data_IF_414675920625
#
_entry.id   IF_414675920625
#
_cell.length_a   1.000
_cell.length_b   1.000
_cell.length_c   1.000
_cell.angle_alpha   90.00
_cell.angle_beta   90.00
_cell.angle_gamma   90.00
#
_symmetry.space_group_name_H-M   'P 1'
#
loop_
_entity.id
_entity.type
_entity.pdbx_description
1 polymer ?
#
# COMPACT_ATOMS: atom_id res chain seq x y z
N UNK A 1 22.02 -0.26 -11.70
CA UNK A 1 22.24 0.67 -10.57
C UNK A 1 22.56 0.13 -9.31
N UNK A 2 23.79 0.48 -8.84
CA UNK A 2 23.96 0.04 -7.47
C UNK A 2 23.09 0.62 -6.97
N UNK A 3 22.43 0.22 -5.83
CA UNK A 3 21.66 0.44 -4.53
C UNK A 3 22.56 1.33 -3.61
N UNK A 4 21.70 2.33 -3.01
CA UNK A 4 22.38 3.65 -2.31
C UNK A 4 22.30 2.48 -0.80
N UNK A 5 23.01 2.84 0.40
CA UNK A 5 22.67 2.23 1.45
C UNK A 5 22.03 3.13 2.62
N UNK A 6 21.43 2.90 3.42
CA UNK A 6 20.96 3.81 4.17
C UNK A 6 21.38 3.30 6.00
N UNK A 7 22.11 4.74 6.32
CA UNK A 7 22.94 3.82 7.85
C UNK A 7 21.77 4.10 9.15
N UNK A 8 21.30 2.61 9.80
CA UNK A 8 20.36 2.64 11.10
C UNK A 8 20.99 3.25 11.90
N UNK A 9 19.88 4.22 12.57
CA UNK A 9 20.56 5.00 13.48
C UNK A 9 19.29 5.05 14.80
N UNK A 10 19.21 4.15 15.24
CA UNK A 10 18.91 3.69 16.21
C UNK A 10 16.94 3.19 15.97
N UNK A 11 17.02 2.04 15.72
CA UNK A 11 15.52 1.08 15.74
C UNK A 11 15.06 1.22 14.04
N UNK A 12 15.90 1.84 13.00
CA UNK A 12 15.02 2.51 11.87
C UNK A 12 14.91 1.78 10.70
N UNK A 13 15.53 0.28 11.27
CA UNK A 13 15.23 -0.60 9.19
C UNK A 13 14.22 -0.56 8.94
N UNK A 14 12.90 -0.28 9.95
CA UNK A 14 11.55 -0.19 8.95
C UNK A 14 11.11 0.99 8.76
N UNK A 15 11.90 2.19 8.40
CA UNK A 15 11.85 3.26 8.07
C UNK A 15 12.89 3.33 7.14
N UNK A 16 14.41 2.73 6.67
CA UNK A 16 15.37 2.51 5.82
C UNK A 16 14.70 1.29 4.71
N UNK A 17 13.88 0.73 5.26
CA UNK A 17 13.38 -0.55 4.35
C UNK A 17 12.14 -0.05 3.31
N UNK A 18 11.18 0.87 3.82
CA UNK A 18 10.68 1.73 3.07
C UNK A 18 10.96 2.59 2.20
N UNK A 19 12.37 3.71 2.78
CA UNK A 19 12.55 4.45 1.81
C UNK A 19 13.43 3.85 0.74
N UNK A 20 13.81 2.74 0.63
CA UNK A 20 14.63 1.96 0.00
C UNK A 20 13.86 1.51 -1.06
N UNK A 21 12.48 1.11 -0.54
CA UNK A 21 11.13 0.63 -1.49
C UNK A 21 10.95 1.57 -2.40
N UNK A 22 10.92 2.67 -1.55
CA UNK A 22 10.36 4.14 -2.26
C UNK A 22 10.99 4.18 -3.73
N UNK A 23 12.72 4.41 -3.39
CA UNK A 23 13.84 5.11 -3.46
C UNK A 23 13.45 4.12 -5.85
N UNK A 24 12.77 3.21 -5.69
CA UNK A 24 12.75 2.50 -7.27
C UNK A 24 11.64 3.15 -7.84
N UNK A 25 10.83 3.85 -7.77
CA UNK A 25 10.12 4.68 -7.94
C UNK A 25 10.41 6.18 -8.56
N UNK A 26 10.13 6.70 -9.70
CA UNK A 26 10.67 7.99 -9.91
C UNK A 26 9.38 8.61 -8.92
N UNK A 27 9.25 9.44 -8.16
CA UNK A 27 8.62 10.24 -7.20
C UNK A 27 9.08 11.37 -7.24
N UNK A 28 9.08 12.38 -8.22
CA UNK A 28 9.01 13.23 -9.01
C UNK A 28 7.63 13.75 -9.57
N UNK A 29 6.87 14.30 -7.82
CA UNK A 29 5.50 14.66 -8.17
C UNK A 29 5.16 16.41 -7.97
N UNK A 30 5.83 16.79 -7.54
CA UNK A 30 5.39 18.43 -6.96
C UNK A 30 6.34 19.12 -7.21
N UNK A 31 6.41 20.19 -7.82
CA UNK A 31 6.73 20.99 -8.54
C UNK A 31 7.35 21.99 -7.12
N UNK A 32 6.46 22.51 -6.59
CA UNK A 32 7.13 23.30 -5.48
C UNK A 32 6.58 23.12 -3.85
N UNK A 33 7.63 22.63 -3.07
CA UNK A 33 7.18 22.16 -1.56
C UNK A 33 7.75 23.14 -0.53
N UNK A 34 7.14 23.50 0.33
CA UNK A 34 8.00 23.82 1.08
C UNK A 34 9.34 23.08 1.48
N UNK A 35 10.33 23.62 1.98
CA UNK A 35 10.99 23.36 2.33
C UNK A 35 11.31 22.86 3.96
N UNK A 36 10.13 23.23 4.39
CA UNK A 36 10.42 23.13 5.91
C UNK A 36 9.33 21.55 6.34
N UNK A 37 8.72 21.64 4.76
CA UNK A 37 7.46 20.13 5.30
C UNK A 37 7.96 19.43 5.43
N UNK A 38 7.42 17.82 6.01
CA UNK A 38 7.59 17.00 6.34
C UNK A 38 8.52 15.87 4.63
N UNK A 39 7.11 16.17 3.75
CA UNK A 39 7.28 15.62 2.29
C UNK A 39 8.53 16.30 1.73
N UNK A 40 8.53 17.59 1.61
CA UNK A 40 10.39 17.56 1.00
C UNK A 40 11.45 17.23 1.83
N UNK A 41 11.33 16.84 2.84
CA UNK A 41 12.60 16.32 3.55
C UNK A 41 12.56 14.75 2.79
N UNK A 42 11.27 13.97 2.64
CA UNK A 42 11.39 12.98 1.58
C UNK A 42 12.01 12.92 0.40
N UNK A 43 11.27 13.96 -0.13
CA UNK A 43 11.70 13.84 -1.85
C UNK A 43 13.33 14.52 -1.88
N UNK A 44 13.81 14.98 -0.85
CA UNK A 44 15.61 15.78 -1.01
C UNK A 44 16.29 14.29 -0.42
N UNK A 45 16.01 13.42 0.53
CA UNK A 45 16.67 12.18 0.79
C UNK A 45 16.38 11.06 -0.34
N UNK A 46 14.99 10.83 -1.25
CA UNK A 46 14.98 10.17 -2.26
C UNK A 46 15.68 10.66 -3.53
N UNK A 47 15.76 11.68 -3.77
CA UNK A 47 16.63 12.82 -4.98
C UNK A 47 18.12 12.31 -5.03
N UNK A 48 18.33 12.44 -2.78
CA UNK A 48 20.04 12.48 -2.73
C UNK A 48 20.37 10.81 -2.87
N UNK A 49 19.94 9.53 -2.86
CA UNK A 49 19.80 8.62 -2.75
C UNK A 49 20.02 8.05 -4.36
N UNK A 50 19.29 8.84 -5.19
CA UNK A 50 18.84 8.39 -7.21
C UNK A 50 20.63 9.38 -7.16
N UNK A 51 20.85 10.21 -6.83
CA UNK A 51 21.96 10.86 -6.75
C UNK A 51 23.43 10.44 -6.72
N UNK A 52 23.44 9.39 -5.77
CA UNK A 52 24.22 8.70 -5.08
C UNK A 52 24.91 7.09 -5.21
N UNK A 53 24.53 6.57 -6.63
CA UNK A 53 24.62 5.02 -6.37
C UNK A 53 25.60 4.46 -5.86
N UNK A 54 25.10 3.37 -4.76
CA UNK A 54 26.14 2.68 -4.30
C UNK A 54 26.71 3.58 -2.98
N UNK A 55 26.37 4.27 -2.92
CA UNK A 55 27.39 5.06 -1.65
C UNK A 55 26.34 4.42 -0.26
N UNK A 56 27.20 5.15 0.86
CA UNK A 56 26.17 5.37 2.01
C UNK A 56 25.56 6.03 2.88
N UNK A 57 24.32 6.63 2.95
CA UNK A 57 24.09 8.02 3.47
C UNK A 57 23.22 7.91 4.80
N UNK A 58 23.60 8.69 5.66
CA UNK A 58 22.87 8.97 6.96
C UNK A 58 21.68 9.64 6.88
N UNK A 59 20.25 9.02 7.24
CA UNK A 59 19.23 10.28 6.80
C UNK A 59 18.58 11.05 7.98
N UNK A 60 19.78 11.57 8.59
CA UNK A 60 19.21 12.47 10.12
C UNK A 60 18.40 13.11 9.77
N UNK A 61 18.32 14.18 8.74
CA UNK A 61 17.46 15.08 8.35
C UNK A 61 16.08 14.39 8.06
N UNK A 62 15.72 13.63 7.22
CA UNK A 62 14.46 13.17 7.58
C UNK A 62 13.81 12.64 8.83
N UNK A 63 14.92 11.74 8.87
CA UNK A 63 14.74 10.64 10.33
C UNK A 63 13.97 12.14 11.22
N UNK A 64 14.64 13.36 11.91
CA UNK A 64 14.33 14.15 12.17
C UNK A 64 13.05 14.58 11.93
N UNK A 65 12.72 15.02 10.86
CA UNK A 65 11.31 15.57 10.79
C UNK A 65 10.26 14.67 10.83
N UNK A 66 10.70 12.93 10.53
CA UNK A 66 9.71 12.23 10.58
C UNK A 66 9.14 12.00 11.96
N UNK A 67 10.05 11.95 13.21
CA UNK A 67 9.43 12.21 14.64
C UNK A 67 9.22 13.52 15.07
N UNK A 68 8.96 14.43 14.34
CA UNK A 68 8.60 16.05 14.54
C UNK A 68 7.08 15.90 14.02
N UNK A 69 7.32 15.43 13.25
CA UNK A 69 5.74 15.35 12.24
C UNK A 69 4.95 13.90 12.47
N UNK A 70 5.34 12.23 12.73
CA UNK A 70 4.53 11.62 13.06
C UNK A 70 5.17 11.62 14.46
N UNK A 71 4.21 12.26 15.21
CA UNK A 71 4.56 11.86 16.61
C UNK A 71 3.83 10.39 17.38
N UNK A 72 3.45 9.98 17.05
CA UNK A 72 3.01 8.46 17.25
C UNK A 72 3.95 7.59 17.44
N UNK A 73 5.41 7.99 16.50
CA UNK A 73 6.44 6.90 16.55
C UNK A 73 7.45 7.25 17.46
N UNK A 74 8.22 7.29 18.35
CA UNK A 74 9.37 8.30 19.57
C UNK A 74 10.66 6.99 18.75
N UNK A 75 11.50 7.99 18.65
CA UNK A 75 13.03 7.13 18.69
C UNK A 75 13.36 6.09 19.60
N UNK A 76 14.40 5.37 18.91
CA UNK A 76 14.75 4.19 20.04
C UNK A 76 13.68 3.15 19.77
N UNK A 77 12.34 3.13 19.71
CA UNK A 77 11.55 2.10 19.56
C UNK A 77 11.12 1.86 17.82
N UNK A 78 10.73 0.52 18.00
CA UNK A 78 10.82 -0.55 16.79
C UNK A 78 9.50 -0.09 16.34
N UNK A 79 9.05 -0.33 14.90
CA UNK A 79 8.18 1.08 14.58
C UNK A 79 6.99 -0.43 13.40
N UNK A 80 5.92 -0.40 13.46
CA UNK A 80 5.45 -1.11 12.75
C UNK A 80 5.71 -0.39 11.09
N UNK A 81 6.37 -0.80 9.81
CA UNK A 81 5.95 -0.08 8.62
C UNK A 81 5.21 -0.21 7.79
N UNK A 82 3.76 -1.10 7.80
CA UNK A 82 2.74 -0.73 7.51
C UNK A 82 1.71 0.53 8.16
N UNK A 83 2.11 0.48 9.27
CA UNK A 83 1.77 1.50 9.91
C UNK A 83 2.07 2.69 9.41
N UNK A 84 3.72 3.02 9.83
CA UNK A 84 4.65 4.01 8.98
C UNK A 84 4.11 4.66 7.50
N UNK A 85 3.67 3.68 6.61
CA UNK A 85 3.25 3.56 5.17
C UNK A 85 1.57 4.69 5.12
N UNK A 86 0.87 4.10 6.09
CA UNK A 86 -0.08 4.93 6.28
C UNK A 86 -0.09 6.29 6.53
N UNK A 87 0.28 6.56 7.89
CA UNK A 87 0.67 7.89 8.49
C UNK A 87 1.46 8.84 7.24
N UNK A 88 2.35 7.79 6.82
CA UNK A 88 3.46 9.02 5.91
C UNK A 88 2.68 9.53 4.65
N UNK A 89 2.19 8.59 3.92
CA UNK A 89 0.83 9.02 2.84
C UNK A 89 -0.20 9.59 3.32
N UNK A 90 -0.41 9.73 4.59
CA UNK A 90 -1.52 10.66 5.01
C UNK A 90 -1.32 12.03 5.61
N UNK A 91 0.18 12.07 5.52
CA UNK A 91 1.02 13.29 5.87
C UNK A 91 1.70 13.42 4.61
N UNK A 92 1.81 13.38 3.76
CA UNK A 92 2.11 13.89 2.68
C UNK A 92 0.66 14.41 1.60
N UNK A 93 0.15 13.53 1.66
CA UNK A 93 -1.78 14.36 1.54
C UNK A 93 -1.83 15.94 2.00
N UNK A 94 -2.22 15.68 3.27
CA UNK A 94 -2.15 16.85 4.11
C UNK A 94 -1.50 17.91 3.83
N UNK A 95 -0.30 17.97 3.52
CA UNK A 95 0.71 19.19 3.04
C UNK A 95 0.87 19.35 1.72
N UNK A 96 0.45 18.35 0.51
CA UNK A 96 0.54 18.74 -0.59
C UNK A 96 -0.90 18.35 -1.19
N UNK A 97 -2.02 18.60 -0.50
CA UNK A 97 -3.68 17.97 -1.35
C UNK A 97 -4.20 19.67 -1.81
N UNK A 98 -4.50 19.53 -2.77
CA UNK A 98 -4.89 20.91 -3.32
C UNK A 98 -6.81 20.61 -3.42
N UNK A 99 -7.62 21.84 -3.05
CA UNK A 99 -8.58 21.68 -3.27
C UNK A 99 -9.25 21.46 -4.76
N UNK A 100 -9.97 20.00 -4.96
CA UNK A 100 -10.75 19.90 -5.71
C UNK A 100 -11.96 20.92 -6.68
N UNK A 101 -11.98 21.24 -7.36
CA UNK A 101 -13.18 22.02 -8.32
C UNK A 101 -13.80 21.16 -8.52
N UNK A 102 -15.55 21.08 -8.16
CA UNK A 102 -16.19 20.01 -8.79
C UNK A 102 -16.15 20.11 -10.50
N UNK A 103 -15.81 19.15 -10.68
CA UNK A 103 -16.07 19.05 -12.68
C UNK A 103 -17.77 18.69 -12.69
N UNK A 104 -18.71 19.09 -12.72
CA UNK A 104 -20.44 18.72 -13.18
C UNK A 104 -20.02 17.44 -14.08
N UNK A 105 -20.11 16.31 -13.58
CA UNK A 105 -19.34 15.24 -14.82
C UNK A 105 -20.86 14.28 -15.01
N UNK A 106 -21.49 14.28 -16.44
CA UNK A 106 -21.93 13.47 -16.64
C UNK A 106 -22.21 12.36 -16.61
N UNK A 107 -22.40 11.66 -15.71
CA UNK A 107 -22.21 10.39 -15.41
C UNK A 107 -23.12 9.19 -15.33
N UNK A 108 -23.20 7.88 -14.79
CA UNK A 108 -24.08 6.86 -14.49
C UNK A 108 -24.55 7.09 -12.91
N UNK A 109 -25.38 6.56 -12.47
CA UNK A 109 -25.58 6.87 -10.92
C UNK A 109 -24.46 6.23 -9.54
N UNK A 110 -23.49 4.68 -10.45
CA UNK A 110 -22.70 4.20 -10.14
C UNK A 110 -21.46 5.55 -9.48
N UNK A 111 -20.76 5.82 -10.81
CA UNK A 111 -19.73 6.83 -11.06
C UNK A 111 -19.99 7.82 -10.83
N UNK A 112 -21.47 8.79 -10.07
CA UNK A 112 -21.79 9.69 -8.93
C UNK A 112 -21.71 9.65 -8.26
N UNK A 113 -21.83 8.03 -7.49
CA UNK A 113 -21.81 7.98 -5.77
C UNK A 113 -20.38 7.44 -5.75
N UNK A 114 -19.89 6.99 -6.48
CA UNK A 114 -18.18 6.78 -6.34
C UNK A 114 -17.20 8.61 -5.83
N UNK A 115 -17.55 9.10 -7.23
CA UNK A 115 -17.53 10.41 -6.97
C UNK A 115 -17.89 11.43 -5.77
N UNK A 116 -18.87 11.09 -5.36
CA UNK A 116 -19.36 12.05 -4.36
C UNK A 116 -18.86 11.41 -2.40
N UNK A 117 -18.60 10.06 -2.36
CA UNK A 117 -17.85 9.20 -1.61
C UNK A 117 -16.39 9.26 -1.40
N UNK A 118 -15.84 8.94 -2.51
CA UNK A 118 -14.39 9.35 -2.63
C UNK A 118 -13.75 10.90 -2.19
N UNK A 119 -14.70 11.40 -2.94
CA UNK A 119 -14.53 13.12 -2.71
C UNK A 119 -14.55 13.56 -1.49
N UNK A 120 -16.02 13.01 -0.69
CA UNK A 120 -16.27 13.54 0.79
C UNK A 120 -14.86 12.93 1.78
N UNK A 121 -14.49 11.75 1.14
CA UNK A 121 -13.16 11.04 2.09
C UNK A 121 -12.11 11.83 2.20
N UNK A 122 -11.84 12.49 0.78
CA UNK A 122 -10.59 13.24 0.72
C UNK A 122 -11.28 14.66 0.82
N UNK A 123 -12.23 14.66 2.01
CA UNK A 123 -12.63 16.31 1.90
C UNK A 123 -12.27 17.20 0.64
N UNK A 124 -12.71 16.90 -0.66
CA UNK A 124 -12.48 17.60 -1.80
C UNK A 124 -11.25 18.16 -2.07
N UNK A 125 -10.52 17.35 -1.80
CA UNK A 125 -8.72 17.95 -1.71
C UNK A 125 -8.12 16.37 -2.61
N UNK A 126 -7.27 16.84 -3.40
CA UNK A 126 -6.11 15.94 -4.43
C UNK A 126 -5.26 16.27 -4.44
N UNK A 127 -4.25 15.14 -4.21
CA UNK A 127 -2.80 15.43 -3.91
C UNK A 127 -2.39 14.15 -5.28
N UNK A 128 -0.55 14.37 -5.82
CA UNK A 128 0.05 14.24 -6.25
C UNK A 128 0.08 12.74 -6.19
N UNK A 129 0.47 12.72 -5.08
CA UNK A 129 0.55 11.11 -4.64
C UNK A 129 -0.43 10.06 -4.46
N UNK A 130 -1.37 10.65 -4.85
CA UNK A 130 -3.06 9.97 -4.71
C UNK A 130 -3.19 9.23 -6.04
N UNK A 131 -2.34 10.18 -6.89
CA UNK A 131 -2.50 9.52 -8.43
C UNK A 131 -1.59 8.81 -8.60
N UNK A 132 -0.85 8.25 -7.79
CA UNK A 132 0.47 6.81 -8.02
C UNK A 132 -0.06 6.20 -7.08
N UNK A 133 -0.46 6.32 -5.66
CA UNK A 133 -0.07 5.04 -4.00
C UNK A 133 -1.85 5.35 -4.14
N UNK A 134 -2.72 5.94 -4.40
CA UNK A 134 -4.21 6.06 -4.09
C UNK A 134 -4.73 5.28 -5.22
N UNK A 135 -5.38 3.94 -4.63
CA UNK A 135 -6.70 3.24 -5.37
C UNK A 135 -7.83 3.31 -4.40
N UNK A 136 -9.21 2.67 -4.93
CA UNK A 136 -10.27 2.32 -4.67
C UNK A 136 -10.78 1.75 -5.23
N UNK A 137 -11.34 0.61 -3.86
CA UNK A 137 -12.32 -0.91 -3.86
C UNK A 137 -13.81 -0.21 -3.87
N UNK A 138 -14.67 -0.67 -4.27
CA UNK A 138 -16.25 -0.70 -4.30
C UNK A 138 -16.47 -2.11 -3.59
N UNK A 139 -16.89 -1.79 -2.64
CA UNK A 139 -18.10 -3.11 -2.05
C UNK A 139 -19.47 -2.88 -2.46
N UNK A 140 -19.54 -4.24 -3.12
CA UNK A 140 -21.17 -4.60 -4.07
C UNK A 140 -22.22 -5.08 -2.84
N UNK A 141 -22.88 -4.98 -1.99
CA UNK A 141 -23.82 -5.83 -1.20
C UNK A 141 -25.46 -5.91 -2.31
N UNK A 142 -25.68 -7.18 -2.46
CA UNK A 142 -26.66 -7.52 -3.42
C UNK A 142 -27.84 -8.20 -2.38
N UNK A 143 -28.90 -8.05 -2.13
CA UNK A 143 -30.11 -8.62 -1.79
C UNK A 143 -30.17 -9.92 -2.18
N UNK A 144 -30.44 -11.12 -1.87
CA UNK A 144 -30.56 -12.24 -2.24
C UNK A 144 -32.23 -12.36 -2.96
N UNK A 145 -33.45 -11.96 -2.41
CA UNK A 145 -34.84 -11.57 -2.54
C UNK A 145 -34.71 -10.76 -3.41
N UNK A 146 -34.56 -9.68 -3.95
CA UNK A 146 -35.02 -8.68 -4.13
C UNK A 146 -33.99 -8.31 -5.15
N UNK A 147 -32.50 -8.46 -5.45
CA UNK A 147 -31.62 -7.93 -6.16
C UNK A 147 -31.36 -6.61 -5.48
N UNK A 148 -31.78 -6.37 -4.58
CA UNK A 148 -31.43 -4.50 -4.78
C UNK A 148 -29.93 -4.74 -4.18
N UNK A 149 -29.47 -3.46 -5.10
CA UNK A 149 -27.73 -2.54 -5.00
C UNK A 149 -27.44 -1.85 -4.11
N UNK A 150 -26.74 -2.48 -3.11
CA UNK A 150 -26.00 -0.60 -2.67
C UNK A 150 -24.58 -0.74 -2.77
N UNK A 151 -23.77 0.50 -2.82
CA UNK A 151 -22.17 0.66 -2.98
C UNK A 151 -21.74 1.52 -2.46
N UNK A 152 -20.88 0.83 -1.76
CA UNK A 152 -19.95 1.65 -0.68
C UNK A 152 -18.08 2.01 -1.84
N UNK A 153 -17.82 3.08 -2.00
CA UNK A 153 -16.38 2.93 -2.05
C UNK A 153 -15.62 3.45 -1.08
N UNK A 154 -14.34 2.77 -1.10
CA UNK A 154 -13.14 3.08 0.10
C UNK A 154 -11.82 2.93 -0.73
N UNK A 155 -10.98 4.42 -0.06
CA UNK A 155 -9.91 4.29 -0.84
C UNK A 155 -8.77 3.83 0.40
N UNK A 156 -7.44 3.44 -0.74
CA UNK A 156 -6.11 2.90 0.17
C UNK A 156 -5.26 3.55 -0.25
N UNK A 157 -3.97 3.24 0.19
CA UNK A 157 -2.92 3.34 -0.14
C UNK A 157 -2.21 1.94 -0.26
N UNK A 158 -2.74 0.95 0.84
CA UNK A 158 -2.34 -0.26 0.52
C UNK A 158 -3.87 -1.05 1.12
N UNK A 159 -3.67 -2.75 0.52
CA UNK A 159 -4.64 -3.61 0.75
C UNK A 159 -3.49 -4.23 1.94
N UNK A 160 -4.78 -4.63 3.22
CA UNK A 160 -4.18 -5.52 4.20
C UNK A 160 -5.02 -7.15 3.93
N UNK A 161 -4.01 -8.05 3.73
CA UNK A 161 -4.34 -8.74 3.14
C UNK A 161 -4.38 -9.73 4.07
N UNK A 162 -5.09 -11.26 4.56
CA UNK A 162 -4.56 -12.93 5.45
C UNK A 162 -3.60 -13.62 4.19
N UNK A 163 -3.02 -14.31 5.08
CA UNK A 163 -2.21 -15.69 4.51
C UNK A 163 -2.60 -16.16 3.47
N UNK A 164 -2.29 -16.52 2.61
CA UNK A 164 -2.06 -17.77 2.00
C UNK A 164 -0.92 -18.46 1.20
N UNK A 165 -0.85 -19.20 0.44
CA UNK A 165 0.26 -20.10 0.24
C UNK A 165 0.80 -19.39 -1.13
N UNK A 166 0.32 -18.22 -2.00
CA UNK A 166 0.55 -17.52 -2.84
C UNK A 166 -0.18 -16.23 -3.22
N UNK A 167 0.92 -15.20 -3.51
CA UNK A 167 0.01 -13.91 -3.88
C UNK A 167 -1.40 -14.01 -4.81
N UNK A 168 -0.97 -14.91 -5.61
CA UNK A 168 -2.59 -15.03 -6.65
C UNK A 168 -3.76 -15.26 -5.91
N UNK A 169 -3.54 -16.73 -4.87
CA UNK A 169 -4.50 -17.05 -3.58
C UNK A 169 -5.05 -15.76 -2.91
N UNK A 170 -3.67 -15.15 -2.07
CA UNK A 170 -3.91 -13.90 -1.66
C UNK A 170 -5.05 -13.07 -2.20
N UNK A 171 -4.65 -12.97 -3.59
CA UNK A 171 -5.99 -11.75 -3.92
C UNK A 171 -7.00 -12.53 -4.41
N UNK A 172 -6.95 -13.58 -4.86
CA UNK A 172 -8.47 -14.68 -4.69
C UNK A 172 -9.28 -14.26 -3.74
N UNK A 173 -8.48 -15.13 -2.82
CA UNK A 173 -9.24 -15.07 -0.99
C UNK A 173 -10.14 -13.44 -0.75
N UNK A 174 -9.28 -11.99 -0.92
CA UNK A 174 -9.85 -11.09 -0.58
C UNK A 174 -10.83 -10.75 -1.38
N UNK A 175 -10.54 -10.92 -2.57
CA UNK A 175 -12.09 -10.91 -3.24
C UNK A 175 -12.74 -11.78 -3.75
N UNK A 176 -12.86 -12.66 -2.85
CA UNK A 176 -13.80 -13.91 -2.71
C UNK A 176 -15.01 -13.34 -2.35
N UNK A 177 -16.09 -14.01 -3.40
CA UNK A 177 -17.61 -13.26 -2.51
C UNK A 177 -17.97 -14.07 -0.88
N UNK A 178 -18.59 -13.15 -0.14
CA UNK A 178 -19.18 -13.63 1.26
C UNK A 178 -20.73 -13.49 1.40
N UNK A 179 -21.07 -14.03 1.83
CA UNK A 179 -22.45 -14.57 2.13
C UNK A 179 -22.70 -13.59 3.01
N UNK A 180 -23.47 -12.50 3.54
CA UNK A 180 -23.90 -11.65 4.51
C UNK A 180 -25.20 -11.88 5.33
N UNK A 181 -25.47 -12.61 6.57
CA UNK A 181 -26.74 -12.69 7.40
C UNK A 181 -27.00 -11.19 7.99
N UNK A 182 -28.69 -11.33 7.77
CA UNK A 182 -29.53 -10.51 8.91
C UNK A 182 -28.96 -8.93 8.26
N UNK A 183 -28.83 -8.64 7.17
CA UNK A 183 -29.25 -7.09 6.82
C UNK A 183 -30.38 -6.81 6.44
N UNK A 184 -30.06 -5.51 6.90
CA UNK A 184 -31.24 -4.58 6.67
C UNK A 184 -31.51 -4.23 5.18
N UNK A 185 -32.59 -4.94 4.20
CA UNK A 185 -32.73 -4.60 3.29
C UNK A 185 -33.88 -3.20 2.74
N UNK A 186 -33.12 -2.41 2.16
CA UNK A 186 -34.60 -1.16 2.05
C UNK A 186 -35.68 -1.16 1.56
N UNK A 187 -35.10 -2.34 0.05
CA UNK A 187 -36.61 -2.84 -0.61
C UNK A 187 -37.44 -3.53 -0.03
N UNK A 188 -36.71 -4.86 0.71
CA UNK A 188 -37.72 -5.86 1.25
C UNK A 188 -38.01 -5.06 2.77
N UNK A 189 -37.78 -4.09 3.41
CA UNK A 189 -37.95 -3.61 4.44
C UNK A 189 -37.62 -4.11 5.81
N UNK A 190 -36.57 -5.73 5.26
CA UNK A 190 -36.88 -6.85 6.33
C UNK A 190 -35.11 -7.18 5.97
N UNK A 191 -34.91 -7.87 7.52
CA UNK A 191 -34.06 -8.49 7.33
C UNK A 191 -33.73 -9.49 6.60
N UNK A 192 -32.48 -9.52 5.55
CA UNK A 192 -32.14 -10.83 4.48
C UNK A 192 -30.98 -11.38 4.52
N UNK A 193 -30.49 -12.34 3.67
CA UNK A 193 -29.52 -12.80 3.33
C UNK A 193 -29.03 -11.77 2.03
N UNK A 194 -27.44 -11.72 1.78
CA UNK A 194 -26.70 -10.37 1.11
C UNK A 194 -25.46 -11.09 1.02
N UNK A 195 -25.44 -10.57 -0.60
CA UNK A 195 -24.19 -11.00 -1.11
C UNK A 195 -22.92 -9.80 -1.55
N UNK A 196 -21.64 -10.36 -0.53
CA UNK A 196 -20.99 -8.88 -0.43
C UNK A 196 -20.06 -9.75 -1.47
N UNK A 197 -19.63 -8.68 -2.28
CA UNK A 197 -18.71 -8.43 -3.97
C UNK A 197 -18.06 -7.22 -3.73
N UNK A 198 -16.97 -7.52 -3.40
CA UNK A 198 -15.58 -6.45 -3.53
C UNK A 198 -15.22 -6.40 -5.19
N UNK A 199 -14.69 -5.14 -5.19
CA UNK A 199 -13.60 -5.45 -6.83
C UNK A 199 -12.80 -3.94 -6.17
N UNK A 200 -11.76 -3.42 -7.25
CA UNK A 200 -11.05 -2.82 -7.74
C UNK A 200 -12.01 -1.80 -8.21
N UNK A 201 -12.29 -0.34 -7.64
CA UNK A 201 -12.89 0.68 -8.49
C UNK A 201 -11.90 1.45 -9.53
N UNK A 202 -10.84 1.68 -8.74
CA UNK A 202 -9.51 2.24 -9.18
C UNK A 202 -8.34 1.39 -9.15
N UNK A 203 -7.23 1.29 -9.54
CA UNK A 203 -6.15 0.59 -9.72
C UNK A 203 -5.02 1.86 -9.31
N UNK A 204 -4.18 1.76 -8.19
CA UNK A 204 -3.13 2.66 -8.23
C UNK A 204 -1.63 2.28 -9.28
N UNK A 205 -1.19 3.46 -9.30
CA UNK A 205 0.16 3.13 -10.29
C UNK A 205 1.17 2.31 -9.78
N UNK A 206 0.91 2.28 -8.54
CA UNK A 206 2.03 1.37 -7.57
C UNK A 206 0.81 0.97 -6.78
N UNK A 207 0.27 -0.46 -6.81
CA UNK A 207 -0.40 -1.30 -6.06
C UNK A 207 0.83 -2.02 -5.04
N UNK A 208 0.33 -1.38 -3.78
CA UNK A 208 0.88 -1.90 -2.52
C UNK A 208 -0.06 -3.30 -1.55
N UNK A 209 0.45 -3.89 -1.27
CA UNK A 209 -0.24 -5.17 -0.80
C UNK A 209 0.77 -5.29 0.80
N UNK A 210 0.20 -5.34 1.83
CA UNK A 210 0.47 -5.48 2.94
C UNK A 210 -0.15 -7.34 3.37
N UNK A 211 0.33 -7.93 4.43
CA UNK A 211 0.45 -9.35 4.23
C UNK A 211 -0.22 -8.96 6.24
N UNK A 212 -0.93 -9.75 6.50
CA UNK A 212 -1.62 -9.70 8.12
C UNK A 212 -0.74 -11.51 8.26
N UNK A 213 0.48 -10.80 9.04
CA UNK A 213 1.44 -12.12 9.44
C UNK A 213 1.26 -12.20 10.87
N UNK A 214 0.42 -11.46 11.76
CA UNK A 214 -0.10 -11.76 13.13
C UNK A 214 -1.56 -11.78 13.05
N UNK A 215 -1.62 -13.22 14.39
CA UNK A 215 -2.70 -13.51 14.49
C UNK A 215 -3.60 -12.86 15.47
N UNK A 216 -4.72 -12.91 16.25
CA UNK A 216 -5.35 -12.71 17.03
C UNK A 216 -5.36 -12.58 18.48
N UNK A 217 -3.94 -12.93 18.32
CA UNK A 217 -2.78 -13.74 19.73
C UNK A 217 -2.24 -13.36 19.73
N UNK A 218 -1.37 -12.43 19.00
CA UNK A 218 -0.50 -11.24 18.35
C UNK A 218 1.14 -12.38 18.02
N UNK A 219 0.54 -13.45 17.79
CA UNK A 219 1.36 -14.43 17.33
C UNK A 219 1.41 -14.54 15.71
N UNK A 220 2.95 -14.47 15.40
CA UNK A 220 3.58 -14.54 13.82
C UNK A 220 3.05 -15.69 12.98
N UNK A 221 2.56 -15.55 12.01
CA UNK A 221 2.47 -16.72 11.19
C UNK A 221 3.61 -16.82 10.35
N UNK A 222 4.08 -17.89 10.48
CA UNK A 222 5.78 -18.03 9.64
C UNK A 222 5.06 -19.08 8.21
N UNK A 223 3.74 -19.04 7.97
CA UNK A 223 3.60 -19.71 6.65
C UNK A 223 4.26 -19.34 5.51
N UNK A 224 5.25 -20.03 4.59
CA UNK A 224 5.38 -19.39 3.13
C UNK A 224 4.50 -19.18 2.04
N UNK A 225 5.01 -17.68 1.65
CA UNK A 225 4.35 -17.60 0.74
C UNK A 225 5.43 -17.61 -0.94
N UNK A 226 4.66 -17.93 -1.96
CA UNK A 226 5.25 -18.05 -3.28
C UNK A 226 4.79 -16.57 -3.60
N UNK A 227 5.70 -16.13 -4.30
CA UNK A 227 5.86 -14.12 -4.42
C UNK A 227 5.88 -14.49 -6.10
N UNK A 228 4.48 -13.82 -6.55
CA UNK A 228 4.24 -13.87 -8.49
C UNK A 228 5.32 -12.08 -8.40
N UNK A 229 6.06 -12.52 -9.53
CA UNK A 229 6.65 -11.24 -9.69
C UNK A 229 5.72 -10.53 -10.97
N UNK A 230 5.22 -11.30 -11.51
CA UNK A 230 4.25 -10.44 -12.24
C UNK A 230 2.75 -11.19 -12.19
N UNK A 231 1.88 -10.19 -11.80
CA UNK A 231 0.13 -10.58 -11.44
C UNK A 231 -0.76 -9.88 -12.70
N UNK A 232 -1.78 -10.79 -12.91
CA UNK A 232 -2.89 -10.58 -14.10
C UNK A 232 -4.18 -10.33 -13.36
N UNK A 233 -4.67 -9.02 -13.25
CA UNK A 233 -5.68 -8.49 -12.66
C UNK A 233 -6.69 -8.47 -13.75
N UNK A 234 -8.04 -9.33 -13.59
CA UNK A 234 -8.86 -9.82 -14.56
C UNK A 234 -10.14 -8.81 -14.02
N UNK A 235 -11.55 -9.31 -15.18
CA UNK A 235 -12.60 -9.11 -14.95
C UNK A 235 -13.11 -9.62 -13.68
N UNK A 236 -12.68 -10.96 -13.32
CA UNK A 236 -13.34 -10.79 -11.89
C UNK A 236 -12.87 -10.43 -10.76
N UNK A 237 -11.95 -9.46 -10.72
CA UNK A 237 -11.90 -8.20 -9.26
C UNK A 237 -11.72 -6.94 -10.04
N UNK A 238 -12.09 -6.97 -10.79
CA UNK A 238 -12.19 -5.33 -11.94
C UNK A 238 -13.34 -5.10 -12.13
N UNK A 239 -13.45 -3.79 -11.86
CA UNK A 239 -14.75 -2.89 -11.96
C UNK A 239 -15.24 -2.54 -13.08
N UNK A 240 -16.30 -3.04 -14.33
CA UNK A 240 -16.56 -2.30 -15.22
C UNK A 240 -15.25 -2.37 -16.49
N UNK A 241 -14.02 -3.41 -15.96
CA UNK A 241 -12.95 -2.97 -16.76
C UNK A 241 -13.15 -4.34 -17.75
N UNK A 242 -12.90 -4.15 -19.35
CA UNK A 242 -12.86 -5.41 -19.71
C UNK A 242 -11.44 -5.76 -19.89
N UNK A 243 -10.16 -4.87 -19.81
CA UNK A 243 -9.16 -5.28 -20.20
C UNK A 243 -8.19 -6.06 -18.60
N UNK A 244 -7.52 -6.98 -19.02
CA UNK A 244 -6.69 -7.47 -18.01
C UNK A 244 -5.64 -6.33 -17.79
N UNK A 245 -5.03 -5.82 -16.40
CA UNK A 245 -3.91 -5.38 -16.24
C UNK A 245 -3.00 -6.22 -15.50
N UNK A 246 -1.87 -6.21 -16.07
CA UNK A 246 -0.57 -6.65 -15.52
C UNK A 246 -0.01 -5.56 -14.90
N UNK A 247 0.39 -6.05 -13.22
CA UNK A 247 1.29 -5.25 -12.19
C UNK A 247 2.18 -6.26 -12.01
N UNK A 248 3.42 -5.86 -12.20
CA UNK A 248 5.14 -6.16 -12.15
C UNK A 248 5.78 -5.84 -10.62
N UNK A 249 6.58 -6.77 -9.70
CA UNK A 249 6.86 -6.05 -8.52
C UNK A 249 8.25 -5.79 -8.43
N UNK A 250 7.93 -5.04 -8.18
CA UNK A 250 9.25 -4.13 -8.04
C UNK A 250 9.85 -4.10 -6.63
N UNK A 251 9.58 -4.09 -5.52
CA UNK A 251 10.20 -4.04 -4.27
C UNK A 251 9.52 -4.60 -2.95
N UNK A 252 10.08 -5.50 -2.15
CA UNK A 252 9.42 -5.85 -0.94
C UNK A 252 10.10 -5.87 0.20
N UNK A 253 9.39 -5.77 1.21
CA UNK A 253 9.96 -5.41 2.59
C UNK A 253 10.11 -6.77 2.95
N UNK A 254 10.60 -7.67 3.71
CA UNK A 254 10.27 -8.37 5.06
C UNK A 254 10.49 -8.02 6.19
N UNK A 255 10.11 -9.44 6.99
CA UNK A 255 9.77 -8.76 8.46
C UNK A 255 10.03 -9.99 9.68
N UNK A 256 11.58 -10.07 10.27
CA UNK A 256 12.11 -10.73 10.69
C UNK A 256 12.05 -10.88 12.15
N UNK A 257 11.42 -11.68 12.82
CA UNK A 257 11.60 -11.69 14.45
C UNK A 257 10.02 -11.65 14.58
N UNK A 258 10.11 -10.89 16.15
CA UNK A 258 8.15 -11.03 16.68
C UNK A 258 7.67 -9.15 16.79
N UNK A 259 6.96 -9.13 17.44
CA UNK A 259 6.55 -7.96 17.61
C UNK A 259 7.29 -6.54 18.31
N UNK A 260 7.65 -7.46 19.24
CA UNK A 260 8.81 -6.59 20.52
C UNK A 260 9.56 -6.19 19.80
N UNK A 261 10.76 -7.57 18.87
CA UNK A 261 11.81 -7.68 18.85
C UNK A 261 11.92 -7.92 16.96
N UNK A 262 11.67 -7.13 16.33
CA UNK A 262 11.83 -7.26 14.52
C UNK A 262 13.31 -6.91 14.75
N UNK A 263 13.22 -7.10 13.24
CA UNK A 263 14.04 -6.43 12.07
C UNK A 263 13.56 -6.46 10.43
N UNK A 264 13.40 -5.62 10.01
CA UNK A 264 13.43 -5.03 8.33
C UNK A 264 14.45 -4.99 7.75
N UNK A 265 14.31 -5.60 6.49
CA UNK A 265 14.41 -5.48 5.48
C UNK A 265 13.66 -5.26 3.88
N UNK A 266 14.65 -5.06 2.51
CA UNK A 266 14.17 -4.75 1.45
C UNK A 266 14.66 -5.60 0.33
N UNK A 267 14.03 -5.74 -0.57
CA UNK A 267 14.28 -6.71 -1.34
C UNK A 267 14.18 -5.97 -3.12
N UNK A 268 15.31 -4.89 -3.33
CA UNK A 268 14.75 -5.02 -4.59
C UNK A 268 14.92 -5.99 -6.11
N UNK A 269 13.67 -5.88 -6.30
CA UNK A 269 13.43 -6.87 -7.50
C UNK A 269 14.35 -6.80 -8.79
N UNK A 270 14.48 -5.67 -9.15
CA UNK A 270 14.81 -5.48 -10.39
C UNK A 270 16.14 -5.65 -10.64
N UNK A 271 16.90 -5.86 -9.53
CA UNK A 271 18.70 -5.76 -9.63
C UNK A 271 18.49 -6.89 -8.65
N UNK A 272 17.98 -8.10 -7.87
CA UNK A 272 17.95 -9.30 -7.47
C UNK A 272 18.76 -9.19 -6.01
N UNK A 273 19.01 -7.97 -5.02
CA UNK A 273 19.61 -7.87 -4.02
C UNK A 273 18.43 -7.16 -2.99
N UNK A 274 19.21 -7.92 -1.74
CA UNK A 274 18.38 -7.54 -0.37
C UNK A 274 19.37 -6.29 -0.02
N UNK A 275 18.61 -4.98 0.68
CA UNK A 275 19.25 -4.20 1.21
C UNK A 275 18.82 -4.24 2.39
N UNK A 276 19.88 -4.40 3.60
CA UNK A 276 19.75 -4.38 4.96
C UNK A 276 20.69 -3.36 5.42
N UNK A 277 19.65 -2.20 5.55
CA UNK A 277 20.47 -0.61 6.08
C UNK A 277 21.48 -0.63 5.11
N UNK A 278 23.18 -0.76 5.33
CA UNK A 278 24.14 -1.12 5.00
C UNK A 278 25.16 -1.72 4.17
N UNK A 279 23.82 -2.83 3.93
CA UNK A 279 24.81 -4.32 3.73
C UNK A 279 23.97 -4.46 2.25
N UNK A 280 24.47 -4.80 1.46
CA UNK A 280 23.69 -5.46 0.08
C UNK A 280 23.61 -6.86 -0.33
N UNK A 281 23.10 -8.15 -0.11
CA UNK A 281 23.59 -9.02 -0.66
C UNK A 281 22.52 -9.69 -1.73
N UNK A 282 23.42 -9.73 -2.43
CA UNK A 282 22.37 -10.52 -4.58
C UNK A 282 21.94 -11.78 -3.83
N UNK A 283 20.50 -11.94 -4.28
CA UNK A 283 20.36 -13.37 -3.92
C UNK A 283 19.60 -13.88 -5.25
N UNK A 284 19.23 -15.30 -4.93
CA UNK A 284 18.71 -15.93 -6.05
C UNK A 284 17.07 -15.89 -6.43
N UNK A 285 16.59 -16.71 -7.30
CA UNK A 285 15.49 -16.83 -7.29
C UNK A 285 14.27 -17.49 -6.62
N UNK A 286 15.15 -18.05 -5.79
CA UNK A 286 14.24 -18.89 -4.42
C UNK A 286 14.12 -17.87 -3.96
N UNK A 287 14.28 -17.12 -3.77
CA UNK A 287 13.42 -16.07 -2.34
C UNK A 287 12.00 -16.18 -2.93
N UNK A 288 11.91 -15.63 -3.95
CA UNK A 288 10.05 -15.73 -4.38
C UNK A 288 9.58 -17.11 -4.16
N UNK A 289 10.07 -18.35 -4.19
CA UNK A 289 9.39 -19.23 -3.98
C UNK A 289 8.74 -19.69 -2.64
N UNK A 290 9.59 -19.52 -1.70
CA UNK A 290 8.75 -20.02 0.03
C UNK A 290 9.67 -18.77 1.03
N UNK A 291 8.59 -17.62 0.77
CA UNK A 291 9.32 -16.46 1.52
C UNK A 291 8.37 -15.90 2.78
N UNK A 292 8.98 -16.87 4.09
CA UNK A 292 8.35 -16.61 5.28
C UNK A 292 8.45 -15.23 5.64
N UNK A 293 8.73 -14.28 5.46
CA UNK A 293 8.91 -13.00 5.78
C UNK A 293 8.49 -11.76 5.47
N UNK A 294 7.78 -12.23 4.26
CA UNK A 294 7.47 -11.06 3.11
C UNK A 294 6.43 -10.47 4.08
N UNK A 295 6.34 -9.12 4.05
CA UNK A 295 5.57 -7.92 4.87
C UNK A 295 4.39 -7.61 4.08
N UNK A 296 5.47 -6.33 2.97
CA UNK A 296 5.02 -5.49 2.13
C UNK A 296 5.34 -5.70 0.83
N UNK A 297 4.47 -5.61 -0.28
CA UNK A 297 5.03 -5.90 -1.56
C UNK A 297 4.40 -4.56 -2.60
N UNK A 298 5.32 -4.34 -3.11
CA UNK A 298 4.69 -2.80 -3.57
C UNK A 298 5.18 -3.54 -5.60
N UNK A 299 3.28 -3.85 -6.32
CA UNK A 299 4.02 -3.76 -7.64
C UNK A 299 3.98 -2.54 -8.49
N UNK A 300 4.09 -2.30 -9.71
CA UNK A 300 3.60 -1.45 -10.67
C UNK A 300 2.84 -1.84 -11.93
N UNK A 301 1.92 -1.01 -12.28
CA UNK A 301 1.00 -1.13 -13.33
C UNK A 301 1.60 -0.62 -14.77
#
# INVERSE_FOLDING_TARGET
>A
MENTKLVNIGNTCAINSLIQSLSRFNINLFDKLDEKSFTFSLIELLNLMNSNPGKTIRPNKFIKKLYTHLKTFKQNQQLDVQELWILLSNKIFEETAIPYNNINIKTNYIHKTAFDQLNLHNNYKKSEWDNVFQGSIINILTCTICSNKSFKFEPFYSLSMNINNSIINILKDYFKKEYIHDVDCIKCKQKTLHVKNIKFYKIPKIFVISINRYNNTCEKQNDKIQINRSIILGNTILFENTKNIELNLISTINHFGNLNNGHYNSLDVINNTIIDDTNIIAVNNDIYNNNQNIYMLFYKS
#
